data_IF_337296957881
#
_entry.id   IF_337296957881
#
_cell.length_a   1.000
_cell.length_b   1.000
_cell.length_c   1.000
_cell.angle_alpha   90.00
_cell.angle_beta   90.00
_cell.angle_gamma   90.00
#
_symmetry.space_group_name_H-M   'P 1'
#
loop_
_entity.id
_entity.type
_entity.pdbx_description
1 polymer ?
#
# COMPACT_ATOMS: atom_id res chain seq x y z
N UNK A 1 -6.69 22.00 -16.99
CA UNK A 1 -7.18 20.20 -15.83
C UNK A 1 -8.49 20.00 -15.81
N UNK A 2 -7.65 18.90 -16.72
CA UNK A 2 -8.90 17.51 -17.10
C UNK A 2 -9.34 16.97 -15.89
N UNK A 3 -10.46 17.46 -15.23
CA UNK A 3 -11.25 16.86 -13.82
C UNK A 3 -11.40 15.68 -13.92
N UNK A 4 -12.05 15.31 -15.02
CA UNK A 4 -12.88 14.30 -15.19
C UNK A 4 -11.46 13.13 -15.44
N UNK A 5 -10.77 12.70 -15.90
CA UNK A 5 -9.46 12.27 -15.84
C UNK A 5 -8.65 11.91 -14.44
N UNK A 6 -8.19 12.88 -13.99
CA UNK A 6 -8.14 12.58 -12.33
C UNK A 6 -8.50 12.03 -11.56
N UNK A 7 -10.43 12.12 -12.00
CA UNK A 7 -11.43 11.28 -10.95
C UNK A 7 -11.59 9.94 -11.70
N UNK A 8 -11.22 9.71 -12.70
CA UNK A 8 -11.36 8.30 -13.16
C UNK A 8 -9.64 7.39 -12.71
N UNK A 9 -8.70 8.10 -12.59
CA UNK A 9 -7.70 7.44 -12.12
C UNK A 9 -7.25 7.37 -10.90
N UNK A 10 -7.90 8.21 -10.07
CA UNK A 10 -8.70 7.78 -8.59
C UNK A 10 -9.71 6.64 -8.26
N UNK A 11 -10.66 7.00 -9.11
CA UNK A 11 -11.43 5.52 -8.96
C UNK A 11 -10.80 4.00 -9.56
N UNK A 12 -10.13 4.24 -10.72
CA UNK A 12 -9.71 2.99 -11.56
C UNK A 12 -8.34 2.63 -10.32
N UNK A 13 -7.81 3.49 -9.74
CA UNK A 13 -6.72 2.88 -9.00
C UNK A 13 -7.18 2.36 -7.81
N UNK A 14 -8.03 3.18 -6.60
CA UNK A 14 -8.35 2.70 -5.74
C UNK A 14 -9.19 1.10 -5.73
N UNK A 15 -9.92 1.19 -7.28
CA UNK A 15 -10.61 -0.47 -7.51
C UNK A 15 -9.18 -1.28 -7.79
N UNK A 16 -8.06 -1.12 -8.21
CA UNK A 16 -7.15 -1.71 -8.59
C UNK A 16 -6.30 -2.27 -7.36
N UNK A 17 -6.00 -1.19 -6.22
CA UNK A 17 -5.75 -1.76 -4.84
C UNK A 17 -6.13 -2.69 -4.48
N UNK A 18 -8.03 -2.49 -4.46
CA UNK A 18 -8.64 -3.66 -3.59
C UNK A 18 -8.15 -4.80 -4.33
N UNK A 19 -8.82 -4.89 -5.57
CA UNK A 19 -8.21 -6.36 -6.37
C UNK A 19 -6.68 -7.08 -5.72
N UNK A 20 -6.21 -6.03 -5.89
CA UNK A 20 -4.76 -6.82 -5.63
C UNK A 20 -4.64 -7.15 -4.23
N UNK A 21 -4.70 -6.14 -3.25
CA UNK A 21 -4.97 -6.77 -2.07
C UNK A 21 -6.21 -8.30 -1.54
N UNK A 22 -7.09 -8.41 -2.45
CA UNK A 22 -7.49 -9.23 -2.70
C UNK A 22 -6.71 -10.87 -3.10
N UNK A 23 -6.41 -10.33 -4.03
CA UNK A 23 -4.85 -11.25 -4.70
C UNK A 23 -3.73 -11.70 -3.87
N UNK A 24 -3.65 -10.25 -3.02
CA UNK A 24 -2.65 -10.70 -1.97
C UNK A 24 -3.06 -11.68 -0.64
N UNK A 25 -4.10 -11.59 -0.58
CA UNK A 25 -4.69 -12.41 0.77
C UNK A 25 -4.92 -13.83 0.12
N UNK A 26 -5.76 -14.51 -1.06
CA UNK A 26 -5.48 -15.25 -1.41
C UNK A 26 -4.34 -16.18 -1.70
N UNK A 27 -2.96 -15.41 -1.73
CA UNK A 27 -1.93 -16.06 -1.87
C UNK A 27 -0.75 -15.93 -0.73
N UNK A 28 -1.41 -15.21 0.16
CA UNK A 28 -1.18 -15.43 1.78
C UNK A 28 -1.28 -16.30 2.23
N UNK A 29 -2.70 -16.79 1.82
CA UNK A 29 -3.33 -17.99 2.40
C UNK A 29 -3.13 -19.45 1.88
N UNK A 30 -2.25 -19.47 0.92
CA UNK A 30 -1.62 -20.18 0.22
C UNK A 30 -0.16 -20.43 0.46
N UNK A 31 0.62 -19.91 1.23
CA UNK A 31 2.00 -19.61 1.72
C UNK A 31 2.48 -18.89 0.55
N UNK A 32 2.13 -18.50 -0.50
CA UNK A 32 2.69 -17.86 -1.82
C UNK A 32 2.73 -16.56 -1.33
N UNK A 33 3.85 -16.13 -0.36
CA UNK A 33 4.34 -15.05 0.62
C UNK A 33 5.08 -13.90 -0.48
N UNK A 34 6.21 -14.53 -0.90
CA UNK A 34 6.59 -13.36 -1.66
C UNK A 34 5.89 -12.66 -2.72
N UNK A 35 4.92 -13.04 -3.60
CA UNK A 35 3.97 -13.09 -4.41
C UNK A 35 2.90 -11.96 -3.92
N UNK A 36 2.59 -12.60 -2.61
CA UNK A 36 1.21 -11.85 -1.74
C UNK A 36 2.12 -10.27 -1.58
N UNK A 37 3.52 -10.58 -0.90
CA UNK A 37 3.97 -9.21 -0.71
C UNK A 37 3.95 -8.56 -1.69
N UNK A 38 4.68 -8.73 -3.09
CA UNK A 38 4.44 -7.70 -3.88
C UNK A 38 3.61 -7.58 -4.85
N UNK A 39 2.48 -8.22 -4.48
CA UNK A 39 0.64 -7.23 -4.61
C UNK A 39 0.33 -6.59 -3.65
N UNK A 40 0.36 -6.76 -2.33
CA UNK A 40 0.38 -6.17 -1.28
C UNK A 40 1.05 -4.27 -1.64
N UNK A 41 2.70 -4.79 -2.04
CA UNK A 41 3.36 -3.39 -2.40
C UNK A 41 2.51 -2.37 -3.44
N UNK A 42 2.61 -3.29 -4.04
CA UNK A 42 1.55 -2.75 -5.85
C UNK A 42 0.46 -1.89 -5.34
N UNK A 43 -0.45 -2.22 -4.39
CA UNK A 43 -2.09 -2.35 -3.74
C UNK A 43 -1.43 -0.76 -3.08
N UNK A 44 -0.10 -0.29 -2.95
CA UNK A 44 0.46 0.78 -1.65
C UNK A 44 0.39 1.80 -2.78
N UNK A 45 1.21 1.15 -4.02
CA UNK A 45 1.65 2.28 -5.15
C UNK A 45 0.44 2.80 -5.91
N UNK A 46 -0.51 1.94 -6.28
CA UNK A 46 -1.79 2.61 -6.82
C UNK A 46 -2.83 3.17 -5.55
N UNK A 47 -2.95 2.91 -4.46
CA UNK A 47 -3.61 4.40 -3.93
C UNK A 47 -2.83 5.08 -3.16
N UNK A 48 -1.52 5.08 -3.55
CA UNK A 48 -0.58 6.55 -3.35
C UNK A 48 -0.90 7.29 -4.81
N UNK A 49 -1.24 7.01 -5.72
CA UNK A 49 -1.59 7.37 -7.01
C UNK A 49 -2.36 8.00 -7.22
N UNK A 50 -3.98 6.75 -6.76
CA UNK A 50 -4.81 7.68 -6.20
C UNK A 50 -5.03 8.96 -5.61
N UNK A 51 -4.55 8.78 -4.47
CA UNK A 51 -4.48 10.13 -3.44
C UNK A 51 -3.72 11.03 -4.28
N UNK A 52 -2.53 11.19 -4.84
CA UNK A 52 -1.95 12.49 -5.79
C UNK A 52 -2.90 12.66 -6.65
N UNK A 53 -3.81 11.75 -7.74
CA UNK A 53 -4.70 12.47 -8.91
C UNK A 53 -5.96 13.07 -8.45
N UNK A 54 -6.14 12.61 -6.98
CA UNK A 54 -7.28 13.44 -6.04
C UNK A 54 -6.89 14.92 -5.71
N UNK A 55 -5.55 15.09 -5.02
CA UNK A 55 -4.56 16.10 -5.09
C UNK A 55 -4.85 17.13 -6.17
N UNK A 56 -4.57 16.61 -7.42
CA UNK A 56 -4.70 17.38 -8.44
C UNK A 56 -6.21 17.95 -8.78
N UNK A 57 -6.99 16.65 -9.14
CA UNK A 57 -8.17 17.27 -8.78
C UNK A 57 -9.04 18.26 -8.29
N UNK A 58 -8.75 18.68 -6.88
CA UNK A 58 -9.10 19.28 -5.64
C UNK A 58 -7.83 20.89 -5.96
N UNK A 59 -7.06 20.83 -6.78
CA UNK A 59 -6.27 22.24 -6.89
C UNK A 59 -4.83 22.39 -6.03
N UNK A 60 -5.21 21.13 -5.29
CA UNK A 60 -3.86 20.96 -4.48
C UNK A 60 -2.49 20.85 -4.64
N UNK A 61 -2.31 19.96 -5.92
CA UNK A 61 -1.14 19.47 -6.99
C UNK A 61 -1.71 20.56 -8.32
N UNK A 62 -1.04 19.87 -9.15
CA UNK A 62 -0.88 20.55 -10.65
C UNK A 62 -0.05 19.15 -11.14
N UNK A 63 -0.92 18.89 -12.61
CA UNK A 63 -0.91 17.90 -13.61
C UNK A 63 0.56 17.74 -13.77
N UNK A 64 1.33 18.63 -13.84
CA UNK A 64 3.00 18.35 -13.96
C UNK A 64 3.64 18.12 -12.87
N UNK A 65 3.17 17.83 -11.87
CA UNK A 65 3.79 16.86 -10.54
C UNK A 65 3.19 15.44 -10.50
N UNK A 66 2.22 15.30 -10.95
CA UNK A 66 1.70 14.28 -10.90
C UNK A 66 2.22 13.23 -12.10
N UNK A 67 2.32 13.84 -13.28
CA UNK A 67 3.45 13.39 -14.21
C UNK A 67 4.57 12.97 -13.88
N UNK A 68 5.00 13.81 -13.31
CA UNK A 68 6.81 13.00 -12.08
C UNK A 68 6.34 12.35 -11.41
N UNK A 69 5.35 12.22 -10.75
CA UNK A 69 5.62 11.26 -9.72
C UNK A 69 5.17 9.80 -10.00
N UNK A 70 3.96 9.89 -11.20
CA UNK A 70 3.17 8.77 -12.18
C UNK A 70 4.42 7.63 -11.81
N UNK A 71 5.84 8.24 -12.49
CA UNK A 71 6.78 7.22 -12.75
C UNK A 71 8.20 7.07 -11.56
N UNK A 72 7.74 7.67 -10.59
CA UNK A 72 8.53 7.86 -9.72
C UNK A 72 8.04 6.69 -8.55
N UNK A 73 8.47 5.18 -8.43
CA UNK A 73 7.96 4.42 -7.74
C UNK A 73 8.51 4.72 -6.23
N UNK A 74 9.83 4.72 -6.15
CA UNK A 74 10.36 5.13 -4.40
C UNK A 74 9.30 6.33 -4.03
N UNK A 75 9.07 7.68 -4.87
CA UNK A 75 8.11 8.53 -4.21
C UNK A 75 6.65 8.19 -3.77
N UNK A 76 6.37 6.87 -4.78
CA UNK A 76 5.09 6.89 -4.24
C UNK A 76 4.70 5.66 -2.82
N UNK A 77 5.70 5.37 -2.45
CA UNK A 77 5.64 4.67 -1.43
C UNK A 77 5.87 5.69 -0.51
N UNK A 78 6.85 6.30 -0.56
CA UNK A 78 7.36 7.89 0.72
C UNK A 78 5.88 8.22 0.91
N UNK A 79 5.12 8.87 -0.32
CA UNK A 79 3.88 9.66 -0.39
C UNK A 79 2.90 8.87 0.35
N UNK A 80 2.78 7.80 0.69
CA UNK A 80 2.25 6.69 1.93
C UNK A 80 2.64 6.35 2.73
N UNK A 81 3.55 6.96 3.45
CA UNK A 81 4.68 6.40 4.72
C UNK A 81 3.67 6.45 6.09
N UNK A 82 3.16 7.37 5.72
CA UNK A 82 1.73 7.47 6.44
C UNK A 82 0.71 6.45 7.46
N UNK A 83 0.53 5.29 5.97
CA UNK A 83 -0.09 4.08 6.46
C UNK A 83 0.67 3.37 6.76
N UNK A 84 2.05 3.35 7.02
CA UNK A 84 2.90 2.86 7.72
C UNK A 84 3.07 2.87 9.05
N UNK A 85 3.21 4.56 8.97
CA UNK A 85 3.01 4.92 10.40
C UNK A 85 1.89 4.69 11.29
N UNK A 86 0.66 4.83 10.57
CA UNK A 86 -0.80 4.56 10.78
C UNK A 86 -0.78 3.08 11.53
N UNK A 87 -0.72 1.94 10.86
CA UNK A 87 -0.26 0.82 10.78
C UNK A 87 0.41 -0.02 11.94
N UNK A 88 1.21 1.24 12.65
CA UNK A 88 2.10 0.78 13.35
C UNK A 88 1.80 1.25 15.09
N UNK A 89 1.19 2.10 15.25
CA UNK A 89 0.49 3.00 16.34
C UNK A 89 -0.99 2.66 16.79
N UNK A 90 -1.13 2.73 17.62
CA UNK A 90 -2.84 2.44 18.54
C UNK A 90 -4.05 3.32 17.51
N UNK A 91 -4.86 3.02 17.26
CA UNK A 91 -5.20 1.25 17.37
C UNK A 91 -4.87 0.22 16.11
N UNK A 92 -4.92 0.85 15.02
CA UNK A 92 -4.56 0.45 14.15
C UNK A 92 -3.29 -0.56 14.00
N UNK A 93 -2.25 -0.44 15.13
CA UNK A 93 -1.45 -1.71 15.05
C UNK A 93 -1.71 -3.03 15.24
N UNK A 94 -3.10 -3.12 15.71
CA UNK A 94 -3.66 -3.92 16.39
C UNK A 94 -4.48 -5.03 14.90
N UNK A 95 -4.36 -6.13 15.03
CA UNK A 95 -5.70 -6.68 13.82
C UNK A 95 -6.59 -7.77 14.83
N UNK A 96 -8.00 -7.57 14.40
CA UNK A 96 -8.88 -8.60 14.93
C UNK A 96 -8.69 -10.09 14.49
N UNK A 97 -8.46 -11.22 15.34
CA UNK A 97 -8.27 -12.33 14.81
C UNK A 97 -9.02 -13.51 14.99
N UNK A 98 -10.09 -13.35 16.08
CA UNK A 98 -10.93 -14.16 16.60
C UNK A 98 -12.77 -13.32 16.75
N UNK A 99 -13.06 -14.42 17.51
CA UNK A 99 -14.91 -13.75 17.80
C UNK A 99 -14.60 -12.68 18.64
N UNK A 100 -13.73 -12.86 20.01
CA UNK A 100 -13.75 -12.07 21.03
C UNK A 100 -12.99 -10.62 21.06
N UNK A 101 -13.56 -9.53 21.52
CA UNK A 101 -13.01 -8.54 21.82
C UNK A 101 -11.16 -8.56 21.68
N UNK A 102 -11.13 -9.46 22.47
CA UNK A 102 -9.24 -9.88 23.16
C UNK A 102 -8.94 -10.20 22.24
N UNK A 103 -9.45 -10.85 20.87
CA UNK A 103 -8.83 -11.26 19.98
C UNK A 103 -7.82 -10.99 19.15
N UNK A 104 -6.86 -10.05 19.47
CA UNK A 104 -5.95 -9.03 18.94
C UNK A 104 -4.70 -9.58 18.58
N UNK A 105 -4.24 -9.21 17.40
CA UNK A 105 -2.44 -9.90 17.52
C UNK A 105 -2.08 -8.33 16.97
N UNK A 106 -1.13 -8.08 17.32
CA UNK A 106 -0.42 -7.00 17.32
C UNK A 106 0.46 -7.05 15.64
N UNK A 107 0.25 -6.19 14.80
CA UNK A 107 1.28 -6.79 13.36
C UNK A 107 2.35 -6.50 13.18
N UNK A 108 2.84 -4.99 14.05
CA UNK A 108 3.99 -4.44 13.78
C UNK A 108 4.74 -4.69 12.47
N UNK A 109 3.77 -4.14 11.55
CA UNK A 109 4.67 -4.40 10.41
C UNK A 109 6.47 -3.36 10.04
N UNK A 110 7.02 -4.05 9.38
CA UNK A 110 8.15 -3.17 8.84
C UNK A 110 8.01 -2.33 7.53
N UNK A 111 8.35 -1.54 7.39
CA UNK A 111 8.71 -0.13 6.76
C UNK A 111 8.83 -0.80 5.11
N UNK A 112 7.87 -0.88 4.33
CA UNK A 112 7.69 -1.15 2.68
C UNK A 112 9.14 -0.89 2.19
N UNK A 113 10.13 -1.20 1.93
CA UNK A 113 11.05 -0.90 1.57
C UNK A 113 11.22 -1.34 -0.19
N UNK A 114 11.25 -0.12 -1.07
CA UNK A 114 11.57 -0.72 -2.93
C UNK A 114 12.55 -1.52 -2.66
N UNK A 115 13.96 -1.91 -2.46
CA UNK A 115 14.60 -2.78 -2.41
C UNK A 115 14.21 -4.28 -2.04
N UNK A 116 13.15 -4.19 -1.19
CA UNK A 116 12.59 -5.56 -0.88
C UNK A 116 11.28 -5.97 -1.50
N UNK A 117 10.99 -5.47 -2.20
CA UNK A 117 10.10 -5.37 -3.57
C UNK A 117 11.03 -5.57 -4.82
N UNK A 118 11.62 -5.19 -4.96
CA UNK A 118 12.60 -5.84 -6.18
C UNK A 118 13.18 -6.87 -5.65
N UNK A 119 13.42 -7.29 -4.53
CA UNK A 119 14.05 -8.95 -4.11
C UNK A 119 13.30 -9.80 -4.57
N UNK A 120 11.99 -9.33 -3.84
CA UNK A 120 10.95 -10.67 -4.13
C UNK A 120 10.51 -10.85 -5.72
N UNK A 121 10.89 -9.72 -6.22
CA UNK A 121 10.06 -10.31 -8.18
C UNK A 121 11.33 -11.00 -8.79
N UNK A 122 12.16 -10.87 -8.44
CA UNK A 122 14.04 -11.47 -9.59
C UNK A 122 14.77 -12.23 -8.40
N UNK A 123 15.35 -13.47 -8.78
CA UNK A 123 16.54 -14.18 -8.85
C UNK A 123 17.34 -13.39 -8.99
N UNK A 124 18.59 -12.99 -7.23
CA UNK A 124 19.14 -12.09 -8.15
C UNK A 124 20.85 -12.98 -7.98
N UNK A 125 21.90 -12.78 -8.66
CA UNK A 125 23.23 -13.37 -8.89
C UNK A 125 24.11 -12.39 -7.92
N UNK A 126 24.52 -12.79 -7.47
CA UNK A 126 26.09 -12.06 -6.47
C UNK A 126 27.58 -13.04 -7.21
N UNK A 127 27.82 -12.53 -8.73
CA UNK A 127 29.23 -12.73 -9.67
C UNK A 127 30.29 -13.13 -8.74
N UNK A 128 30.56 -12.37 -7.70
CA UNK A 128 31.45 -12.22 -6.86
C UNK A 128 31.90 -13.17 -5.98
N UNK A 129 31.03 -14.16 -4.98
CA UNK A 129 30.96 -14.57 -3.99
C UNK A 129 30.25 -15.76 -4.52
N UNK A 130 29.58 -15.90 -6.06
CA UNK A 130 28.98 -17.39 -6.65
C UNK A 130 27.60 -17.52 -6.04
N UNK A 131 26.89 -17.04 -5.60
CA UNK A 131 25.49 -17.41 -4.77
C UNK A 131 24.61 -16.51 -5.51
N UNK A 132 23.75 -17.22 -5.68
CA UNK A 132 22.08 -17.44 -5.92
C UNK A 132 21.17 -16.98 -4.84
N UNK A 133 20.52 -16.11 -4.89
CA UNK A 133 19.33 -15.67 -3.30
C UNK A 133 18.10 -15.79 -5.12
N UNK A 134 17.07 -16.20 -3.90
CA UNK A 134 15.52 -16.39 -4.83
C UNK A 134 14.94 -15.53 -3.94
N UNK A 135 13.85 -14.81 -4.21
CA UNK A 135 12.33 -14.36 -4.25
C UNK A 135 11.87 -15.24 -2.16
N UNK A 136 11.74 -15.83 -2.24
CA UNK A 136 11.55 -16.89 -1.41
C UNK A 136 12.88 -16.68 0.12
N UNK A 137 14.07 -16.33 -0.49
CA UNK A 137 14.87 -16.68 0.79
C UNK A 137 15.16 -15.40 1.54
N UNK A 138 13.94 -13.97 0.82
CA UNK A 138 13.86 -12.65 1.42
C UNK A 138 12.92 -12.28 2.05
N UNK A 139 11.97 -13.16 1.43
CA UNK A 139 10.05 -12.42 1.95
C UNK A 139 9.40 -13.87 2.66
N UNK A 140 9.43 -13.64 4.01
CA UNK A 140 8.93 -14.27 5.32
C UNK A 140 7.15 -14.10 5.26
N UNK A 141 6.72 -14.60 5.88
CA UNK A 141 5.06 -14.74 6.00
C UNK A 141 5.09 -13.47 6.42
N UNK A 142 5.55 -12.94 7.98
CA UNK A 142 5.40 -11.75 8.62
C UNK A 142 5.84 -10.61 7.43
N UNK A 143 6.42 -10.86 6.72
CA UNK A 143 6.61 -9.39 5.52
C UNK A 143 5.22 -9.40 5.04
N UNK A 144 4.47 -10.60 4.43
CA UNK A 144 3.62 -10.82 3.93
C UNK A 144 2.31 -10.50 4.32
N UNK A 145 2.43 -11.01 5.75
CA UNK A 145 0.97 -10.33 6.39
C UNK A 145 0.86 -8.80 6.72
N UNK A 146 2.26 -8.71 6.98
CA UNK A 146 3.25 -6.71 7.06
C UNK A 146 2.20 -6.08 6.40
N UNK A 147 2.82 -6.49 5.09
CA UNK A 147 2.19 -5.30 3.83
C UNK A 147 0.57 -4.99 3.67
N UNK A 148 0.41 -6.48 3.76
CA UNK A 148 -1.41 -6.47 3.79
C UNK A 148 -1.77 -5.86 4.63
N UNK A 149 -1.20 -5.77 5.75
CA UNK A 149 -1.91 -4.79 7.34
C UNK A 149 -2.06 -3.65 6.94
N UNK A 150 -0.70 -2.83 6.20
CA UNK A 150 -0.68 -1.68 5.82
C UNK A 150 -1.54 -1.29 4.77
N UNK A 151 -2.18 -2.22 3.84
CA UNK A 151 -2.62 -1.59 2.73
C UNK A 151 -3.92 -1.51 3.24
N UNK A 152 -4.95 -2.42 4.67
CA UNK A 152 -5.64 -2.47 5.02
C UNK A 152 -6.04 -1.93 5.75
N UNK A 153 -5.20 -0.84 6.75
CA UNK A 153 -4.90 0.06 7.60
C UNK A 153 -5.06 1.36 6.46
N UNK A 154 -4.61 1.54 5.17
CA UNK A 154 -4.50 2.57 4.33
C UNK A 154 -5.84 2.33 3.66
N UNK A 155 -6.67 1.83 3.43
CA UNK A 155 -8.00 1.87 3.00
C UNK A 155 -9.02 1.90 4.18
N UNK A 156 -8.79 1.80 5.29
CA UNK A 156 -9.49 2.37 6.29
C UNK A 156 -9.58 3.45 6.65
N UNK A 157 -8.04 4.58 6.61
CA UNK A 157 -7.97 5.36 7.18
C UNK A 157 -8.39 6.20 6.17
N UNK A 158 -8.35 5.76 4.50
CA UNK A 158 -8.94 6.54 3.54
C UNK A 158 -11.11 7.32 4.27
N UNK A 159 -11.31 5.55 3.82
CA UNK A 159 -12.70 5.52 4.19
C UNK A 159 -12.81 6.60 5.19
N UNK A 160 -12.57 6.41 6.47
CA UNK A 160 -12.89 7.06 7.60
C UNK A 160 -12.25 8.97 7.58
N UNK A 161 -11.75 9.23 6.55
CA UNK A 161 -11.82 10.64 5.95
C UNK A 161 -12.96 10.76 4.96
N UNK A 162 -13.20 9.98 4.19
CA UNK A 162 -13.80 10.07 3.41
C UNK A 162 -15.53 10.10 3.41
N UNK A 163 -15.85 8.96 3.84
CA UNK A 163 -16.58 8.51 4.37
C UNK A 163 -17.51 9.12 5.50
N UNK A 164 -17.26 8.19 6.83
CA UNK A 164 -18.00 8.53 7.77
C UNK A 164 -18.17 9.70 8.84
N UNK A 165 -17.11 10.34 8.87
CA UNK A 165 -16.45 11.58 9.42
C UNK A 165 -16.48 13.03 8.33
N UNK A 166 -15.85 12.54 7.23
CA UNK A 166 -15.32 13.52 6.16
C UNK A 166 -16.30 14.18 5.16
N UNK A 167 -17.35 13.24 4.83
CA UNK A 167 -18.65 13.92 3.96
C UNK A 167 -18.48 13.89 2.87
N UNK A 168 -16.46 13.48 2.52
CA UNK A 168 -15.99 14.40 0.80
C UNK A 168 -16.02 12.76 0.14
N UNK A 169 -16.75 12.70 -1.03
CA UNK A 169 -16.08 12.17 -2.22
C UNK A 169 -15.03 11.42 -2.34
N UNK A 170 -13.75 12.52 -2.04
CA UNK A 170 -12.65 12.56 -2.66
C UNK A 170 -11.27 12.44 -1.12
N UNK A 171 -10.82 11.44 -1.11
CA UNK A 171 -9.64 11.13 0.00
C UNK A 171 -8.86 12.86 0.35
N UNK A 172 -8.86 13.46 -0.13
CA UNK A 172 -7.33 14.72 -0.26
C UNK A 172 -7.53 15.81 0.83
N UNK A 173 -8.55 16.47 1.45
CA UNK A 173 -8.77 17.16 2.20
C UNK A 173 -7.84 16.74 3.64
N UNK A 174 -8.58 15.65 4.14
CA UNK A 174 -8.45 15.19 5.49
C UNK A 174 -7.09 14.41 6.08
N UNK A 175 -6.47 14.20 4.66
CA UNK A 175 -5.05 13.50 5.08
C UNK A 175 -3.82 14.24 5.13
N UNK A 176 -3.94 15.30 4.71
CA UNK A 176 -2.93 16.39 4.92
C UNK A 176 -2.62 16.17 6.70
N UNK A 177 -1.60 14.58 7.06
CA UNK A 177 -0.59 14.87 7.81
C UNK A 177 0.63 15.55 7.88
#
# INVERSE_FOLDING_TARGET
MNKKLFLDIYNFGNKNARNLLEAANILCSKSHYTQAYVLGFTALEEISKSQFAADVFTGLRTEEEFAKFYRAHREKIANVGWAHYDATIYPHKYKWIGPDMEDVEEMNPEEPLFSKRQAALYVDVDFAEGKISQPLDVITEKDARGIIHIVEVAFERIWEVTGEFGGMQIGTKGFMK
#
